data_IF_173823301385
#
_entry.id   IF_173823301385
#
_cell.length_a   1.000
_cell.length_b   1.000
_cell.length_c   1.000
_cell.angle_alpha   90.00
_cell.angle_beta   90.00
_cell.angle_gamma   90.00
#
_symmetry.space_group_name_H-M   'P 1'
#
loop_
_entity.id
_entity.type
_entity.pdbx_description
1 polymer ?
#
# COMPACT_ATOMS: atom_id res chain seq x y z
N UNK A 1 -15.12 -24.76 32.89
CA UNK A 1 -14.37 -24.42 32.07
C UNK A 1 -15.24 -23.76 31.25
N UNK A 2 -14.66 -22.55 30.98
CA UNK A 2 -15.43 -21.79 30.04
C UNK A 2 -14.65 -22.31 28.06
N UNK A 3 -15.86 -22.58 27.55
CA UNK A 3 -15.09 -22.96 26.28
C UNK A 3 -15.61 -21.68 25.47
N UNK A 4 -14.17 -21.52 25.34
CA UNK A 4 -13.96 -19.91 23.93
C UNK A 4 -14.77 -20.54 23.16
N UNK A 5 -16.12 -19.54 22.06
CA UNK A 5 -15.95 -19.66 20.91
C UNK A 5 -15.17 -19.03 20.28
N UNK A 6 -14.36 -20.38 19.04
CA UNK A 6 -13.54 -20.06 18.19
C UNK A 6 -14.59 -18.74 17.06
N UNK A 7 -14.43 -17.37 16.80
CA UNK A 7 -14.59 -16.57 16.37
C UNK A 7 -14.30 -17.24 14.35
N UNK A 8 -15.04 -17.95 13.42
CA UNK A 8 -14.65 -18.33 12.27
C UNK A 8 -15.04 -16.80 11.35
N UNK A 9 -13.79 -16.77 10.84
CA UNK A 9 -13.34 -15.56 9.86
C UNK A 9 -14.36 -15.68 8.60
N UNK A 10 -15.57 -15.33 8.55
CA UNK A 10 -16.32 -15.17 7.48
C UNK A 10 -15.14 -14.47 6.32
N UNK A 11 -15.48 -15.88 5.59
CA UNK A 11 -14.66 -15.61 4.29
C UNK A 11 -15.46 -14.45 3.03
N UNK A 12 -14.41 -13.45 2.56
CA UNK A 12 -14.98 -12.59 2.21
C UNK A 12 -15.79 -12.38 1.08
N UNK A 13 -17.14 -12.01 0.65
CA UNK A 13 -17.65 -12.24 -0.76
C UNK A 13 -17.73 -10.97 -1.38
N UNK A 14 -17.20 -11.13 -2.42
CA UNK A 14 -17.03 -9.99 -3.63
C UNK A 14 -18.64 -10.17 -4.49
N UNK A 15 -19.71 -9.54 -4.13
CA UNK A 15 -20.69 -9.32 -5.12
C UNK A 15 -20.73 -7.95 -6.45
N UNK A 16 -20.72 -8.16 -7.33
CA UNK A 16 -21.07 -6.70 -8.51
C UNK A 16 -22.39 -7.20 -9.38
N UNK A 17 -23.10 -6.47 -9.61
CA UNK A 17 -24.47 -6.30 -10.44
C UNK A 17 -23.81 -5.62 -11.44
N UNK A 18 -22.71 -6.55 -12.75
CA UNK A 18 -23.28 -5.69 -14.05
C UNK A 18 -24.38 -5.47 -14.98
N UNK A 19 -24.22 -4.31 -15.59
CA UNK A 19 -25.42 -3.84 -17.14
C UNK A 19 -24.90 -5.03 -18.02
N UNK A 20 -26.22 -5.79 -18.71
CA UNK A 20 -26.79 -7.00 -19.37
C UNK A 20 -25.11 -7.12 -20.57
N UNK A 21 -24.68 -5.59 -20.98
CA UNK A 21 -23.68 -5.38 -22.10
C UNK A 21 -22.61 -5.85 -21.36
N UNK A 22 -21.92 -5.38 -20.25
CA UNK A 22 -20.80 -5.79 -19.14
C UNK A 22 -20.89 -7.50 -18.71
N UNK A 23 -21.78 -7.95 -18.68
CA UNK A 23 -22.26 -9.06 -18.25
C UNK A 23 -21.92 -9.84 -19.68
N UNK A 24 -21.98 -9.80 -20.50
CA UNK A 24 -21.76 -10.42 -22.34
C UNK A 24 -20.55 -10.39 -22.77
N UNK A 25 -19.66 -8.72 -22.43
CA UNK A 25 -18.46 -8.70 -22.82
C UNK A 25 -17.51 -9.35 -22.07
N UNK A 26 -17.83 -9.44 -20.31
CA UNK A 26 -17.10 -10.09 -19.37
C UNK A 26 -17.34 -12.05 -19.54
N UNK A 27 -18.16 -12.42 -19.66
CA UNK A 27 -18.66 -13.63 -20.10
C UNK A 27 -17.76 -14.58 -20.93
N UNK A 28 -18.27 -13.67 -22.42
CA UNK A 28 -17.08 -13.88 -23.51
C UNK A 28 -15.67 -13.93 -23.29
N UNK A 29 -15.39 -12.71 -22.61
CA UNK A 29 -13.72 -12.73 -22.62
C UNK A 29 -13.69 -14.19 -21.41
N UNK A 30 -14.41 -14.17 -20.42
CA UNK A 30 -13.62 -15.60 -19.70
C UNK A 30 -13.89 -16.82 -20.54
N UNK A 31 -14.85 -16.83 -21.32
CA UNK A 31 -14.91 -18.28 -22.21
C UNK A 31 -13.60 -18.25 -23.15
N UNK A 32 -13.32 -17.19 -23.47
CA UNK A 32 -11.91 -17.07 -24.79
C UNK A 32 -10.90 -17.17 -23.82
N UNK A 33 -10.68 -17.04 -22.62
CA UNK A 33 -9.48 -17.63 -21.70
C UNK A 33 -9.67 -18.53 -20.53
N UNK A 34 -10.82 -19.61 -21.29
CA UNK A 34 -10.81 -20.74 -20.77
C UNK A 34 -10.90 -21.08 -19.54
N UNK A 35 -11.88 -19.78 -18.52
CA UNK A 35 -12.10 -19.31 -17.38
C UNK A 35 -13.66 -18.83 -16.83
N UNK A 36 -14.67 -19.57 -15.91
CA UNK A 36 -15.52 -19.47 -15.58
C UNK A 36 -15.73 -17.83 -15.00
N UNK A 37 -16.16 -17.61 -15.19
CA UNK A 37 -16.97 -15.67 -15.00
C UNK A 37 -15.85 -15.10 -14.00
N UNK A 38 -16.40 -16.23 -12.43
CA UNK A 38 -16.30 -15.72 -11.45
C UNK A 38 -14.58 -15.80 -11.21
N UNK A 39 -13.97 -16.43 -11.84
CA UNK A 39 -12.47 -16.84 -11.99
C UNK A 39 -11.67 -15.58 -12.70
N UNK A 40 -12.46 -15.48 -13.57
CA UNK A 40 -11.91 -13.77 -14.57
C UNK A 40 -12.26 -12.75 -13.66
N UNK A 41 -13.88 -12.64 -13.37
CA UNK A 41 -13.56 -11.56 -12.30
C UNK A 41 -12.47 -11.10 -11.36
N UNK A 42 -12.02 -12.09 -10.62
CA UNK A 42 -11.65 -12.58 -9.63
C UNK A 42 -9.59 -11.77 -10.49
N UNK A 43 -9.50 -12.70 -11.31
CA UNK A 43 -8.04 -12.76 -12.20
C UNK A 43 -7.98 -11.03 -12.67
N UNK A 44 -8.72 -10.58 -13.60
CA UNK A 44 -8.86 -9.37 -13.49
C UNK A 44 -8.84 -8.13 -12.43
N UNK A 45 -9.74 -8.30 -11.70
CA UNK A 45 -9.70 -7.27 -10.28
C UNK A 45 -8.42 -7.57 -9.84
N UNK A 46 -7.61 -8.61 -9.20
CA UNK A 46 -6.49 -8.75 -8.41
C UNK A 46 -5.75 -8.22 -9.77
N UNK A 47 -5.35 -8.06 -10.78
CA UNK A 47 -4.38 -7.71 -12.16
C UNK A 47 -4.59 -6.51 -11.78
N UNK A 48 -5.69 -5.24 -11.89
CA UNK A 48 -5.93 -4.05 -11.96
C UNK A 48 -5.49 -3.48 -10.69
N UNK A 49 -5.80 -4.51 -9.40
CA UNK A 49 -5.58 -3.55 -8.28
C UNK A 49 -3.75 -3.69 -7.99
N UNK A 50 -3.16 -4.74 -8.33
CA UNK A 50 -1.60 -5.48 -7.99
C UNK A 50 -1.17 -3.69 -9.37
N UNK A 51 -1.58 -3.21 -10.25
CA UNK A 51 -1.27 -2.65 -11.24
C UNK A 51 -1.30 -1.04 -10.65
N UNK A 52 -2.43 -0.33 -10.20
CA UNK A 52 -2.80 0.18 -8.93
C UNK A 52 -1.54 0.51 -7.83
N UNK A 53 -1.72 -0.15 -7.27
CA UNK A 53 -0.96 -0.50 -5.60
C UNK A 53 0.70 -0.45 -6.46
N UNK A 54 0.72 -1.01 -7.54
CA UNK A 54 2.63 -0.32 -8.23
C UNK A 54 2.94 0.52 -8.37
N UNK A 55 1.90 1.15 -9.10
CA UNK A 55 1.86 2.39 -9.65
C UNK A 55 2.08 3.68 -8.84
N UNK A 56 1.63 3.69 -7.76
CA UNK A 56 1.41 4.53 -6.42
C UNK A 56 2.52 4.19 -5.42
N UNK A 57 3.42 3.65 -5.91
CA UNK A 57 4.42 2.70 -5.01
C UNK A 57 5.33 2.99 -5.70
N UNK A 58 5.78 3.56 -7.23
CA UNK A 58 6.54 3.86 -8.02
C UNK A 58 6.93 4.95 -8.38
N UNK A 59 8.02 5.64 -8.46
CA UNK A 59 8.28 6.88 -8.71
C UNK A 59 8.96 7.28 -10.02
N UNK A 60 8.08 7.39 -11.33
CA UNK A 60 8.72 7.44 -12.33
C UNK A 60 9.78 8.61 -12.99
N UNK A 61 10.84 8.26 -13.08
CA UNK A 61 11.79 9.61 -12.88
C UNK A 61 12.26 9.31 -14.56
N UNK A 62 12.74 10.88 -15.06
CA UNK A 62 13.30 10.66 -16.50
C UNK A 62 14.93 10.82 -16.36
N UNK A 63 15.49 9.69 -17.34
CA UNK A 63 16.93 9.55 -16.80
C UNK A 63 17.82 10.79 -16.77
N UNK A 64 17.71 11.59 -17.22
CA UNK A 64 18.95 12.82 -16.34
C UNK A 64 18.31 12.69 -14.64
N UNK A 65 17.27 12.84 -14.25
CA UNK A 65 16.09 13.22 -12.84
C UNK A 65 17.01 11.61 -12.76
N UNK A 66 16.95 10.63 -12.75
CA UNK A 66 17.30 9.00 -12.00
C UNK A 66 18.98 9.70 -11.96
N UNK A 67 20.12 9.99 -12.76
CA UNK A 67 21.47 10.36 -12.89
C UNK A 67 21.77 11.28 -11.79
N UNK A 68 20.87 12.47 -11.84
CA UNK A 68 21.12 13.01 -10.63
C UNK A 68 20.95 12.50 -9.60
N UNK A 69 20.09 12.12 -9.68
CA UNK A 69 19.65 10.75 -7.84
C UNK A 69 21.04 10.22 -7.50
N UNK A 70 21.12 9.20 -8.64
CA UNK A 70 22.64 8.77 -8.42
C UNK A 70 23.91 9.32 -8.26
N UNK A 71 23.70 10.33 -8.63
CA UNK A 71 25.36 11.44 -8.16
C UNK A 71 25.28 11.76 -6.98
N UNK A 72 23.51 12.33 -6.36
CA UNK A 72 23.18 12.04 -5.10
C UNK A 72 23.81 11.49 -3.92
N UNK A 73 23.28 10.02 -4.54
CA UNK A 73 23.93 9.06 -3.72
C UNK A 73 24.97 8.78 -3.76
N UNK A 74 25.99 9.04 -4.38
CA UNK A 74 27.32 8.30 -4.55
C UNK A 74 28.38 9.10 -3.51
N UNK A 75 27.89 10.80 -4.01
CA UNK A 75 28.13 12.01 -3.73
C UNK A 75 27.44 13.05 -2.80
N UNK A 76 27.06 12.31 -0.77
CA UNK A 76 25.89 13.06 -0.62
C UNK A 76 25.95 14.32 0.24
N UNK A 77 25.21 15.04 0.02
CA UNK A 77 25.57 16.26 0.15
C UNK A 77 25.44 16.63 1.87
N UNK A 78 26.14 17.62 2.70
CA UNK A 78 26.14 17.55 3.91
C UNK A 78 24.77 18.57 4.15
N UNK A 79 23.95 17.96 5.33
CA UNK A 79 22.64 18.30 5.28
C UNK A 79 22.45 19.93 5.83
N UNK A 80 21.91 20.93 5.33
CA UNK A 80 21.47 22.23 6.04
C UNK A 80 21.24 22.39 7.26
N UNK A 81 21.79 23.37 7.61
CA UNK A 81 21.47 23.53 8.92
C UNK A 81 19.91 23.55 9.78
N UNK A 82 18.53 24.14 8.30
CA UNK A 82 17.89 23.98 8.52
C UNK A 82 17.35 22.65 9.11
N UNK A 83 17.44 21.40 8.36
CA UNK A 83 17.58 19.99 8.33
C UNK A 83 17.32 19.61 9.45
N UNK A 84 18.86 19.95 9.65
CA UNK A 84 19.60 19.57 11.08
C UNK A 84 19.03 20.20 11.68
N UNK A 85 18.20 21.78 12.14
CA UNK A 85 17.61 21.96 13.35
C UNK A 85 15.87 21.44 13.41
N UNK A 86 15.27 21.39 12.41
CA UNK A 86 14.53 20.22 12.28
C UNK A 86 14.38 18.61 12.52
N UNK A 87 15.33 18.16 12.62
CA UNK A 87 15.75 16.75 13.06
C UNK A 87 16.03 16.60 14.89
N UNK A 88 16.25 17.69 15.34
CA UNK A 88 17.18 17.71 16.27
C UNK A 88 15.35 17.97 17.46
N UNK A 89 14.30 19.34 16.70
CA UNK A 89 13.02 19.38 17.14
C UNK A 89 12.06 17.99 16.92
N UNK A 90 12.18 17.34 16.10
CA UNK A 90 11.95 15.76 16.21
C UNK A 90 12.19 15.05 17.08
N UNK A 91 13.74 15.08 17.10
CA UNK A 91 13.92 13.92 18.08
C UNK A 91 13.73 14.36 19.72
N UNK A 92 13.81 16.04 19.98
CA UNK A 92 13.16 16.46 20.98
C UNK A 92 11.31 15.50 21.15
N UNK A 93 10.47 15.88 20.64
CA UNK A 93 9.65 15.41 20.53
C UNK A 93 9.53 14.13 20.51
N UNK A 94 10.09 13.04 19.75
CA UNK A 94 10.14 11.78 19.88
C UNK A 94 10.01 11.40 20.90
N UNK A 95 11.13 11.89 21.57
CA UNK A 95 11.88 11.18 23.07
C UNK A 95 10.97 11.90 24.12
N UNK A 96 10.40 12.76 24.15
CA UNK A 96 9.43 13.32 25.18
C UNK A 96 7.56 12.39 25.23
N UNK A 97 7.56 11.58 24.37
CA UNK A 97 6.55 10.63 24.38
C UNK A 97 6.76 9.43 25.31
N UNK A 98 8.29 9.13 25.26
CA UNK A 98 8.90 8.17 26.00
C UNK A 98 8.77 8.23 27.51
N UNK A 99 9.07 9.13 28.32
CA UNK A 99 8.80 10.27 29.54
C UNK A 99 7.58 10.19 30.30
N UNK A 100 6.50 10.72 29.39
CA UNK A 100 5.52 10.68 30.76
C UNK A 100 4.62 9.35 31.29
N UNK A 101 5.17 8.32 30.75
CA UNK A 101 4.66 7.05 31.48
C UNK A 101 5.13 6.48 33.26
N UNK A 102 6.15 7.39 33.28
CA UNK A 102 7.09 7.21 34.48
C UNK A 102 7.10 8.21 35.56
N UNK A 103 5.89 9.22 35.49
CA UNK A 103 5.77 9.83 36.98
C UNK A 103 4.22 9.37 37.22
N UNK A 104 4.54 7.90 38.01
CA UNK A 104 3.21 7.81 38.67
C UNK A 104 3.82 8.09 39.85
N UNK A 105 3.56 9.82 41.22
CA UNK A 105 4.16 9.67 41.81
C UNK A 105 3.35 8.99 43.07
N UNK A 106 4.11 9.47 44.16
CA UNK A 106 3.90 8.64 45.51
C UNK A 106 2.24 8.66 45.88
#
# INVERSE_FOLDING_TARGET
>A
MKTTSVKTAKDPRLVVRPDEDSHKLIARAAELSGRSVNQFLLYAATKEARKVEKRAAQVVVSQEAANRMLDMLDNPQPLSPSLRAAALQYRSFANGFGDSRTRKTP
#
